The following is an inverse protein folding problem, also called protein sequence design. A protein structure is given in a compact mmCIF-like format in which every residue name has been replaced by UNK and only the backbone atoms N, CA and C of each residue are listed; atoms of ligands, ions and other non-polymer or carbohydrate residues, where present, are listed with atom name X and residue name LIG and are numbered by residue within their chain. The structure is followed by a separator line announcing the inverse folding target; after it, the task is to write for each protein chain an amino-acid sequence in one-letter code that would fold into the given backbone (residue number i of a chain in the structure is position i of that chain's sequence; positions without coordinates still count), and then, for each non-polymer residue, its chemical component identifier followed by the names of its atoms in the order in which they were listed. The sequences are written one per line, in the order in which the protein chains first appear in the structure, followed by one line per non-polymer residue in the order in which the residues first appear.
data_IF_200264658015
#
_entry.id   IF_200264658015
#
_cell.length_a   1.000
_cell.length_b   1.000
_cell.length_c   1.000
_cell.angle_alpha   90.00
_cell.angle_beta   90.00
_cell.angle_gamma   90.00
#
_symmetry.space_group_name_H-M   'P 1'
#
loop_
_entity.id
_entity.type
_entity.pdbx_description
1 polymer ?
#
# COMPACT_ATOMS: atom_id res chain seq x y z
N UNK A 1 3.33 -20.59 33.19
CA UNK A 1 2.44 -19.69 32.17
C UNK A 1 3.54 -20.01 30.93
N UNK A 2 3.47 -20.97 30.09
CA UNK A 2 3.93 -20.89 28.90
C UNK A 2 2.98 -20.69 27.82
N UNK A 3 3.72 -19.72 27.11
CA UNK A 3 3.33 -18.98 25.64
C UNK A 3 3.43 -20.30 24.87
N UNK A 4 1.96 -20.80 24.52
CA UNK A 4 1.38 -21.52 23.80
C UNK A 4 2.35 -21.14 22.13
N UNK A 5 2.71 -21.87 20.97
CA UNK A 5 2.91 -21.31 20.17
C UNK A 5 2.17 -20.04 18.85
N UNK A 6 2.48 -18.88 19.21
CA UNK A 6 2.28 -17.97 18.36
C UNK A 6 1.67 -18.54 16.68
N UNK A 7 1.03 -18.73 16.68
CA UNK A 7 0.13 -19.24 15.30
C UNK A 7 0.71 -17.99 14.33
N UNK A 8 1.48 -18.40 13.54
CA UNK A 8 1.60 -17.65 12.34
C UNK A 8 0.89 -17.06 11.74
N UNK A 9 0.04 -16.01 11.61
CA UNK A 9 -0.64 -15.52 10.92
C UNK A 9 -0.40 -15.87 9.03
N UNK A 10 -1.45 -16.59 9.17
CA UNK A 10 -1.27 -16.73 7.21
C UNK A 10 -1.91 -15.54 6.43
N UNK A 11 -1.18 -15.17 5.64
CA UNK A 11 -1.32 -13.84 4.51
C UNK A 11 -2.83 -13.57 4.20
N UNK A 12 -3.58 -15.07 3.99
CA UNK A 12 -5.37 -14.77 4.01
C UNK A 12 -5.72 -13.73 5.59
N UNK A 13 -5.50 -14.00 6.82
CA UNK A 13 -5.67 -14.05 7.48
C UNK A 13 -5.47 -12.28 7.93
N UNK A 14 -4.20 -12.02 7.21
CA UNK A 14 -4.23 -10.03 6.92
C UNK A 14 -4.94 -9.91 5.94
N UNK A 15 -5.26 -10.15 5.24
CA UNK A 15 -5.82 -9.63 4.39
C UNK A 15 -7.46 -9.64 4.71
N UNK A 16 -8.03 -10.49 5.57
CA UNK A 16 -9.32 -10.31 6.04
C UNK A 16 -9.05 -9.37 7.27
N UNK A 17 -8.15 -9.36 8.02
CA UNK A 17 -8.26 -7.90 9.18
C UNK A 17 -7.93 -6.70 8.43
N UNK A 18 -7.70 -6.83 6.95
CA UNK A 18 -7.71 -5.45 6.49
C UNK A 18 -8.57 -4.94 6.00
N UNK A 19 -10.30 -5.56 6.21
CA UNK A 19 -11.14 -5.79 5.50
C UNK A 19 -11.37 -5.90 4.32
N UNK A 20 -10.07 -6.81 3.54
CA UNK A 20 -10.79 -7.64 2.06
C UNK A 20 -11.97 -8.40 2.38
N UNK A 21 -13.05 -8.63 1.92
CA UNK A 21 -13.73 -9.59 1.71
C UNK A 21 -13.35 -11.45 1.42
N UNK A 22 -13.82 -12.34 1.67
CA UNK A 22 -13.32 -13.71 1.32
C UNK A 22 -13.50 -13.95 -0.39
N UNK A 23 -14.57 -13.49 -0.86
CA UNK A 23 -14.31 -13.60 -2.24
C UNK A 23 -13.22 -13.07 -2.97
N UNK A 24 -12.87 -11.84 -2.68
CA UNK A 24 -11.83 -10.78 -2.69
C UNK A 24 -9.76 -11.56 -2.62
N UNK A 25 -9.99 -12.06 -1.69
CA UNK A 25 -9.35 -12.84 -0.89
C UNK A 25 -8.83 -14.02 -1.94
N UNK A 26 -9.60 -14.94 -2.19
CA UNK A 26 -9.72 -15.91 -3.45
C UNK A 26 -9.05 -15.28 -4.72
N UNK A 27 -9.71 -14.55 -4.85
CA UNK A 27 -9.27 -13.62 -6.22
C UNK A 27 -7.89 -13.40 -6.01
N UNK A 28 -7.46 -12.39 -5.22
CA UNK A 28 -6.20 -12.19 -4.32
C UNK A 28 -5.05 -13.12 -4.73
N UNK A 29 -5.46 -14.29 -3.94
CA UNK A 29 -4.72 -15.19 -3.92
C UNK A 29 -3.95 -16.47 -4.86
N UNK A 30 -5.35 -16.21 -5.42
CA UNK A 30 -5.19 -16.90 -7.10
C UNK A 30 -4.74 -16.23 -8.58
N UNK A 31 -4.66 -14.75 -7.78
CA UNK A 31 -3.93 -13.88 -8.96
C UNK A 31 -1.76 -14.38 -8.81
N UNK A 32 -1.63 -13.91 -7.25
CA UNK A 32 -0.50 -13.98 -6.50
C UNK A 32 -0.16 -15.48 -6.90
N UNK A 33 -0.49 -16.40 -6.99
CA UNK A 33 -0.31 -17.64 -7.50
C UNK A 33 0.21 -17.57 -8.99
N UNK A 34 -0.73 -16.52 -9.71
CA UNK A 34 -0.05 -17.54 -11.27
C UNK A 34 0.61 -16.56 -11.95
N UNK A 35 1.13 -15.11 -10.85
CA UNK A 35 2.62 -14.04 -10.76
C UNK A 35 3.70 -15.01 -10.35
N UNK A 36 3.81 -16.48 -9.50
CA UNK A 36 4.70 -17.52 -8.72
C UNK A 36 5.27 -16.50 -8.03
N UNK A 37 4.19 -15.68 -7.00
CA UNK A 37 4.60 -15.11 -5.17
C UNK A 37 4.76 -16.53 -4.75
N UNK A 38 5.55 -15.87 -3.46
CA UNK A 38 5.26 -16.95 -2.41
C UNK A 38 4.50 -15.86 -1.37
N UNK A 39 3.45 -16.78 -1.02
CA UNK A 39 2.51 -15.83 -0.53
C UNK A 39 2.99 -15.91 0.86
N UNK A 40 3.58 -16.65 1.73
CA UNK A 40 4.29 -16.94 3.02
C UNK A 40 5.03 -15.80 3.34
N UNK A 41 5.49 -14.98 2.10
CA UNK A 41 6.24 -13.81 2.27
C UNK A 41 5.64 -12.68 1.48
N UNK A 42 4.60 -12.67 1.59
CA UNK A 42 3.62 -11.94 0.85
C UNK A 42 3.37 -10.63 2.16
N UNK A 43 3.79 -9.25 1.86
CA UNK A 43 3.14 -8.36 2.53
C UNK A 43 2.30 -7.39 1.80
N UNK A 44 0.66 -7.12 2.83
CA UNK A 44 0.09 -5.98 3.00
C UNK A 44 0.49 -4.93 2.63
N UNK A 45 0.20 -3.87 1.88
CA UNK A 45 1.29 -2.33 2.36
C UNK A 45 -0.25 -1.59 1.85
N UNK A 46 -1.49 -1.58 0.96
CA UNK A 46 -2.52 -0.78 0.89
C UNK A 46 -3.59 -1.04 0.45
N UNK A 47 -4.43 -0.51 0.93
CA UNK A 47 -5.60 -0.79 -0.18
C UNK A 47 -6.69 0.69 -0.78
N UNK A 48 -6.49 1.32 -2.10
CA UNK A 48 -6.45 2.65 -2.79
C UNK A 48 -7.99 2.51 -3.32
N UNK A 49 -8.99 3.48 -2.94
CA UNK A 49 -9.58 3.83 -3.65
C UNK A 49 -9.40 4.71 -4.84
N UNK A 50 -9.74 4.12 -6.33
CA UNK A 50 -9.69 5.25 -7.89
C UNK A 50 -10.89 4.63 -8.74
N UNK A 51 -11.17 6.16 -8.91
CA UNK A 51 -12.51 5.92 -9.65
C UNK A 51 -11.69 6.06 -11.47
N UNK A 52 -10.63 6.61 -11.54
CA UNK A 52 -9.94 6.45 -12.57
C UNK A 52 -9.23 5.09 -13.63
N UNK A 53 -8.16 4.95 -12.51
CA UNK A 53 -7.52 3.72 -13.36
C UNK A 53 -6.41 3.85 -12.55
N UNK A 54 -5.85 2.26 -12.75
CA UNK A 54 -4.51 1.82 -12.14
C UNK A 54 -3.71 2.78 -11.88
N UNK A 55 -3.06 3.69 -12.77
CA UNK A 55 -2.00 4.19 -13.21
C UNK A 55 -2.31 5.38 -12.10
N UNK A 56 -3.37 6.30 -11.98
CA UNK A 56 -3.63 7.26 -10.69
C UNK A 56 -3.90 6.19 -9.62
N UNK A 57 -4.21 5.14 -9.15
CA UNK A 57 -3.99 4.61 -8.15
C UNK A 57 -2.31 4.18 -7.56
N UNK A 58 -1.73 4.03 -8.52
CA UNK A 58 -0.46 3.88 -8.38
C UNK A 58 0.08 5.34 -8.16
N UNK A 59 -0.08 6.35 -8.34
CA UNK A 59 0.32 7.48 -8.15
C UNK A 59 -0.03 7.95 -7.04
N UNK A 60 -1.11 7.90 -6.65
CA UNK A 60 -2.09 8.06 -4.90
C UNK A 60 -1.10 7.29 -3.80
N UNK A 61 -0.69 6.23 -4.47
CA UNK A 61 0.54 4.98 -3.42
C UNK A 61 2.14 6.11 -3.45
N UNK A 62 2.51 6.25 -4.60
CA UNK A 62 3.94 6.66 -4.31
C UNK A 62 3.84 7.94 -3.32
N UNK A 63 2.85 8.84 -3.78
CA UNK A 63 2.93 10.09 -3.04
C UNK A 63 2.30 9.78 -1.62
N UNK A 64 1.37 8.86 -1.46
CA UNK A 64 1.49 9.26 0.14
C UNK A 64 2.56 8.22 1.05
N UNK A 65 3.13 6.95 0.09
CA UNK A 65 3.93 6.01 0.68
C UNK A 65 5.87 6.60 0.56
N UNK A 66 5.47 7.07 -0.55
CA UNK A 66 6.79 7.29 -1.12
C UNK A 66 7.47 9.16 -0.40
N UNK A 67 8.25 9.01 0.33
CA UNK A 67 8.69 10.13 0.49
C UNK A 67 10.49 10.48 0.41
N UNK A 68 11.04 11.75 -0.37
CA UNK A 68 11.86 11.90 -0.57
C UNK A 68 12.37 12.74 0.76
N UNK A 69 13.46 12.26 1.22
CA UNK A 69 13.35 13.13 2.77
C UNK A 69 15.28 13.74 2.22
N UNK A 70 15.00 15.17 1.91
CA UNK A 70 15.95 15.84 1.81
C UNK A 70 16.81 15.78 3.40
N UNK A 71 18.47 14.92 3.30
CA UNK A 71 18.90 15.42 4.56
C UNK A 71 19.33 16.90 4.70
N UNK A 72 19.09 17.58 5.78
CA UNK A 72 20.16 18.76 6.07
C UNK A 72 19.34 20.33 5.71
N UNK A 73 17.93 19.88 5.27
CA UNK A 73 16.71 20.89 4.73
C UNK A 73 15.94 20.99 5.89
N UNK A 74 15.91 21.63 7.12
CA UNK A 74 14.80 21.91 8.13
C UNK A 74 13.56 21.95 8.25
N UNK A 75 13.54 23.08 6.86
CA UNK A 75 12.29 23.94 7.37
C UNK A 75 11.17 23.94 5.80
N UNK A 76 11.15 23.28 5.05
CA UNK A 76 10.42 23.44 3.47
C UNK A 76 10.05 22.65 2.91
N UNK A 77 8.70 22.05 3.72
CA UNK A 77 7.54 21.31 2.98
C UNK A 77 6.98 21.71 1.71
N UNK A 78 7.15 23.16 0.92
CA UNK A 78 7.05 23.21 -0.39
C UNK A 78 8.10 23.11 -1.16
N UNK A 79 9.50 23.06 -1.07
CA UNK A 79 10.39 22.23 -1.45
C UNK A 79 10.21 20.63 -1.42
N UNK A 80 10.43 19.90 -0.76
CA UNK A 80 9.55 18.72 -0.72
C UNK A 80 8.66 18.63 -1.55
N UNK A 81 7.46 19.10 -1.84
CA UNK A 81 6.44 18.98 -2.71
C UNK A 81 6.43 19.41 -4.30
N UNK A 82 7.46 19.80 -4.47
CA UNK A 82 7.73 20.42 -6.03
C UNK A 82 8.36 20.01 -6.43
N UNK A 83 9.47 18.66 -5.15
CA UNK A 83 10.65 17.88 -5.37
C UNK A 83 10.00 16.88 -6.22
N UNK A 84 8.40 15.96 -5.31
CA UNK A 84 7.91 14.61 -5.43
C UNK A 84 6.83 15.16 -6.94
N UNK A 85 6.66 16.53 -7.08
CA UNK A 85 5.89 16.85 -8.60
C UNK A 85 7.43 16.05 -9.99
N UNK A 86 8.70 16.04 -9.53
CA UNK A 86 9.15 15.95 -10.32
C UNK A 86 9.94 14.57 -10.43
N UNK A 87 9.17 13.80 -9.72
CA UNK A 87 9.87 12.80 -9.66
C UNK A 87 9.15 11.46 -10.65
N UNK A 88 9.49 10.78 -11.47
CA UNK A 88 9.26 10.10 -12.92
C UNK A 88 8.42 8.46 -11.63
N UNK A 89 6.95 8.60 -11.36
CA UNK A 89 6.32 7.89 -10.73
C UNK A 89 6.28 6.67 -11.26
N UNK A 90 6.69 6.18 -12.64
CA UNK A 90 6.54 5.45 -13.47
C UNK A 90 7.69 4.47 -13.22
N UNK A 91 8.54 5.30 -13.26
CA UNK A 91 10.08 4.67 -12.83
C UNK A 91 10.19 4.09 -12.20
N UNK A 92 9.56 4.75 -10.75
CA UNK A 92 9.65 4.33 -9.09
C UNK A 92 8.96 3.05 -8.89
N UNK A 93 7.33 2.85 -9.75
CA UNK A 93 7.04 1.56 -9.44
C UNK A 93 7.50 0.41 -10.16
N UNK A 94 8.09 0.65 -11.69
CA UNK A 94 9.05 -0.58 -11.69
C UNK A 94 10.25 -0.54 -11.03
N UNK A 95 10.58 0.35 -10.38
CA UNK A 95 11.81 0.26 -9.18
C UNK A 95 11.22 -0.65 -8.09
N UNK A 96 10.22 -0.19 -7.53
CA UNK A 96 9.49 -1.25 -6.23
C UNK A 96 9.30 -2.40 -7.01
N UNK A 97 8.89 -2.51 -8.37
CA UNK A 97 8.26 -4.18 -8.66
C UNK A 97 9.39 -5.10 -9.21
N UNK A 98 10.74 -4.45 -9.10
CA UNK A 98 11.65 -4.93 -9.68
C UNK A 98 12.78 -5.45 -8.43
N UNK A 99 12.76 -4.54 -7.30
CA UNK A 99 13.55 -4.63 -5.94
C UNK A 99 12.69 -5.40 -4.61
N UNK A 100 11.66 -5.48 -4.83
CA UNK A 100 10.92 -5.38 -3.36
C UNK A 100 9.48 -6.17 -3.89
N UNK A 101 9.19 -6.62 -5.17
CA UNK A 101 7.75 -6.99 -5.73
C UNK A 101 6.44 -7.07 -5.67
N UNK A 102 6.65 -5.80 -5.96
CA UNK A 102 5.74 -4.44 -5.74
C UNK A 102 4.42 -5.39 -7.17
N UNK A 103 3.16 -5.25 -6.45
CA UNK A 103 1.94 -5.62 -7.45
C UNK A 103 0.99 -4.57 -7.04
N UNK A 104 0.20 -4.19 -7.78
CA UNK A 104 -1.21 -3.79 -7.91
C UNK A 104 -2.39 -4.47 -8.45
N UNK A 105 -3.25 -5.09 -7.54
CA UNK A 105 -4.34 -5.70 -8.05
C UNK A 105 -5.73 -4.91 -7.53
N UNK A 106 -6.44 -4.95 -9.24
CA UNK A 106 -7.42 -4.65 -8.83
C UNK A 106 -8.29 -5.62 -8.75
N UNK A 107 -9.28 -5.02 -7.23
CA UNK A 107 -10.27 -6.26 -6.82
C UNK A 107 -11.25 -6.14 -7.65
N UNK A 108 -12.28 -7.14 -7.42
CA UNK A 108 -13.37 -7.68 -8.56
C UNK A 108 -14.56 -7.09 -8.11
N UNK A 109 -14.47 -6.16 -6.69
CA UNK A 109 -15.90 -5.25 -6.26
C UNK A 109 -16.15 -4.09 -7.14
N UNK A 110 -17.48 -3.96 -7.31
CA UNK A 110 -18.12 -2.91 -7.95
C UNK A 110 -18.80 -2.22 -7.01
N UNK A 111 -17.76 -1.20 -6.37
CA UNK A 111 -17.84 -0.31 -5.40
C UNK A 111 -18.12 0.62 -6.33
N UNK A 112 -19.82 1.11 -5.63
CA UNK A 112 -20.02 2.45 -6.29
C UNK A 112 -19.10 3.81 -6.57
N UNK A 113 -18.30 3.64 -5.35
CA UNK A 113 -17.65 4.99 -4.46
C UNK A 113 -15.97 5.00 -5.51
N UNK A 114 -15.85 4.12 -6.71
CA UNK A 114 -14.66 3.58 -7.26
C UNK A 114 -14.08 1.97 -7.21
N UNK A 115 -13.23 2.01 -7.96
CA UNK A 115 -12.36 0.36 -8.14
C UNK A 115 -11.34 0.91 -6.67
N UNK A 116 -11.29 -0.71 -6.26
CA UNK A 116 -10.62 -0.88 -5.22
C UNK A 116 -9.02 -1.69 -5.66
N UNK A 117 -7.72 -0.78 -5.33
CA UNK A 117 -6.56 -1.28 -5.67
C UNK A 117 -5.78 -1.68 -4.55
N UNK A 118 -5.42 -3.06 -4.85
CA UNK A 118 -4.72 -3.70 -3.05
C UNK A 118 -3.01 -3.85 -3.73
N UNK A 119 -2.42 -2.94 -2.66
CA UNK A 119 -0.99 -2.61 -2.84
C UNK A 119 -0.28 -3.96 -2.08
N UNK A 120 1.03 -4.94 -2.59
CA UNK A 120 1.69 -5.66 -1.99
C UNK A 120 2.86 -5.52 -2.19
N UNK A 121 3.65 -6.00 -1.61
CA UNK A 121 5.01 -6.32 -1.31
C UNK A 121 5.50 -8.15 -1.30
N UNK A 122 6.05 -8.84 -2.13
CA UNK A 122 6.77 -10.04 -1.92
C UNK A 122 7.51 -10.70 -2.99
N UNK A 123 8.18 -11.80 -2.39
CA UNK A 123 9.37 -12.18 -3.45
C UNK A 123 8.55 -13.15 -4.65
N UNK A 124 8.86 -12.95 -5.65
CA UNK A 124 8.18 -13.52 -6.98
C UNK A 124 9.23 -13.86 -7.89
N UNK A 125 8.88 -14.87 -8.89
CA UNK A 125 9.91 -15.39 -10.11
C UNK A 125 10.68 -13.99 -10.44
N UNK A 126 10.34 -12.90 -11.07
CA UNK A 126 10.70 -11.68 -11.07
C UNK A 126 12.04 -11.16 -10.08
N UNK A 127 11.85 -11.35 -9.22
CA UNK A 127 12.30 -10.78 -7.63
C UNK A 127 12.04 -11.62 -6.56
N UNK A 128 13.09 -12.71 -6.87
CA UNK A 128 13.21 -14.02 -5.89
C UNK A 128 13.54 -13.65 -4.19
N UNK A 129 14.64 -12.52 -4.23
CA UNK A 129 15.15 -12.13 -3.07
C UNK A 129 14.31 -10.61 -2.86
N UNK A 130 13.69 -10.53 -1.55
CA UNK A 130 13.59 -8.39 -1.05
C UNK A 130 14.93 -8.27 -0.47
N UNK A 131 15.76 -7.97 -1.68
CA UNK A 131 16.28 -6.85 -1.46
C UNK A 131 16.18 -5.77 -0.50
N UNK A 132 17.06 -5.41 0.01
CA UNK A 132 17.18 -3.98 0.84
C UNK A 132 15.51 -3.89 1.62
N UNK A 133 15.39 -4.71 3.23
CA UNK A 133 14.59 -4.40 3.75
C UNK A 133 14.90 -3.46 4.55
N UNK A 134 16.65 -3.29 5.14
CA UNK A 134 16.78 -2.35 6.02
C UNK A 134 16.91 -1.12 5.56
N UNK A 135 16.73 -0.73 4.24
CA UNK A 135 16.24 0.53 3.43
C UNK A 135 14.72 0.86 3.64
N UNK A 136 13.56 0.18 4.27
CA UNK A 136 12.50 0.98 4.23
C UNK A 136 12.03 1.59 4.98
N UNK A 137 13.66 2.62 5.38
CA UNK A 137 13.77 3.92 5.37
C UNK A 137 12.77 5.16 5.20
N UNK A 138 12.15 4.48 3.83
CA UNK A 138 11.37 5.79 2.92
C UNK A 138 10.12 5.45 2.87
N UNK A 139 9.51 4.62 4.00
CA UNK A 139 8.20 4.57 4.90
C UNK A 139 8.23 4.91 6.00
N UNK A 140 7.65 6.45 6.21
CA UNK A 140 7.80 7.21 7.60
C UNK A 140 7.08 6.05 8.55
N UNK A 141 7.47 5.43 9.87
CA UNK A 141 6.62 4.71 10.39
C UNK A 141 5.17 5.25 11.16
N UNK A 142 5.04 6.17 11.01
CA UNK A 142 3.81 7.22 11.41
C UNK A 142 2.78 7.18 10.52
N UNK A 143 2.54 6.79 9.18
CA UNK A 143 1.84 6.35 8.32
C UNK A 143 1.24 4.94 8.26
N UNK A 144 1.75 3.73 9.10
CA UNK A 144 1.22 2.45 8.50
C UNK A 144 0.22 2.44 9.98
N UNK A 145 -0.14 3.35 10.97
CA UNK A 145 -1.40 3.83 11.62
C UNK A 145 -2.48 3.83 11.14
N UNK A 146 -3.15 3.42 10.64
CA UNK A 146 -4.59 3.93 10.04
C UNK A 146 -4.83 4.60 9.53
N UNK A 147 -6.54 5.02 8.96
CA UNK A 147 -6.53 6.07 8.66
C UNK A 147 -6.49 6.88 9.93
N UNK A 148 -6.05 8.45 9.69
CA UNK A 148 -5.87 9.41 10.52
C UNK A 148 -7.53 9.81 10.92
N UNK A 149 -7.79 9.43 12.37
CA UNK A 149 -9.44 9.61 12.39
C UNK A 149 -9.52 11.22 12.43
N UNK A 150 -10.65 11.50 11.22
CA UNK A 150 -11.41 12.86 11.23
C UNK A 150 -11.59 13.43 12.50
N UNK A 151 -11.50 14.69 12.47
CA UNK A 151 -11.21 15.41 13.55
C UNK A 151 -13.22 15.39 14.01
N UNK A 152 -13.56 15.46 14.82
CA UNK A 152 -15.16 15.49 15.46
C UNK A 152 -15.91 16.75 14.88
N UNK A 153 -15.11 17.45 14.78
CA UNK A 153 -15.36 19.10 14.65
C UNK A 153 -15.74 19.16 13.00
N UNK A 154 -15.93 18.71 11.73
CA UNK A 154 -16.07 19.00 10.85
C UNK A 154 -18.07 18.53 10.79
N UNK A 155 -18.66 18.08 11.73
CA UNK A 155 -20.18 17.89 11.36
C UNK A 155 -21.00 18.64 12.10
N UNK A 156 -20.76 19.70 12.65
CA UNK A 156 -21.31 20.96 12.64
C UNK A 156 -21.13 22.28 11.78
N UNK A 157 -21.62 21.82 10.60
CA UNK A 157 -22.32 23.08 9.57
C UNK A 157 -23.14 22.19 8.59
N UNK A 158 -24.21 22.02 8.57
CA UNK A 158 -25.30 21.59 8.09
C UNK A 158 -26.62 21.89 8.67
N UNK A 159 -27.15 22.72 9.35
CA UNK A 159 -28.51 23.22 9.76
C UNK A 159 -28.28 24.42 9.93
N UNK A 160 -28.71 25.62 8.93
CA UNK A 160 -29.25 26.62 8.51
C UNK A 160 -29.48 27.43 7.03
N UNK A 161 -30.73 26.53 6.45
CA UNK A 161 -31.58 27.48 5.39
C UNK A 161 -33.16 26.91 5.40
#
# INVERSE_FOLDING_TARGET
MERGPTQEQTFESILRERGVSDKDIGWVLSKLDSQEYILDYCHYIACILSKESETHAKDIFINRFFSLTIKDITSEHKINDLLQECIDKKKIWTLLEKNLGATCIKLPDASINGQRYLFLFGPNKKCPELTNIDSFVFFSPNDLQGPKKQNPLEMCSLRLA
#
